data_IF_578446018589
#
_entry.id   IF_578446018589
#
_cell.length_a   1.000
_cell.length_b   1.000
_cell.length_c   1.000
_cell.angle_alpha   90.00
_cell.angle_beta   90.00
_cell.angle_gamma   90.00
#
_symmetry.space_group_name_H-M   'P 1'
#
loop_
_entity.id
_entity.type
_entity.pdbx_description
1 polymer ?
#
# COMPACT_ATOMS: atom_id res chain seq x y z
N UNK A 1 -54.77 13.92 -30.04
CA UNK A 1 -53.07 13.82 -29.83
C UNK A 1 -52.36 14.20 -29.22
N UNK A 2 -52.38 14.04 -28.20
CA UNK A 2 -50.77 14.35 -27.23
C UNK A 2 -50.20 13.56 -26.08
N UNK A 3 -50.52 12.15 -26.00
CA UNK A 3 -49.99 11.58 -25.02
C UNK A 3 -48.93 10.50 -26.12
N UNK A 4 -47.39 11.27 -26.04
CA UNK A 4 -46.36 10.04 -26.45
C UNK A 4 -45.01 11.38 -26.38
N UNK A 5 -44.38 11.58 -25.39
CA UNK A 5 -43.23 12.46 -24.85
C UNK A 5 -42.82 11.99 -23.47
N UNK A 6 -42.87 10.83 -22.49
CA UNK A 6 -42.47 11.14 -21.36
C UNK A 6 -41.92 9.86 -20.89
N UNK A 7 -41.63 8.81 -22.10
CA UNK A 7 -41.47 7.52 -21.69
C UNK A 7 -39.61 7.35 -21.79
N UNK A 8 -38.76 8.23 -22.92
CA UNK A 8 -37.10 7.94 -23.19
C UNK A 8 -36.88 8.47 -22.08
N UNK A 9 -36.64 9.60 -21.63
CA UNK A 9 -35.82 10.29 -20.31
C UNK A 9 -35.49 9.93 -18.68
N UNK A 10 -36.41 8.77 -18.89
CA UNK A 10 -35.87 8.00 -17.57
C UNK A 10 -35.33 6.55 -17.28
N UNK A 11 -35.65 5.79 -18.30
CA UNK A 11 -34.21 4.77 -18.08
C UNK A 11 -33.08 5.58 -18.51
N UNK A 12 -32.47 6.73 -19.08
CA UNK A 12 -31.39 7.30 -19.28
C UNK A 12 -30.86 7.39 -17.91
N UNK A 13 -31.38 8.37 -16.82
CA UNK A 13 -31.11 8.78 -15.65
C UNK A 13 -30.70 7.40 -14.67
N UNK A 14 -31.61 6.93 -14.44
CA UNK A 14 -31.49 5.14 -13.81
C UNK A 14 -30.44 4.52 -14.18
N UNK A 15 -29.93 4.38 -15.15
CA UNK A 15 -28.71 3.97 -16.08
C UNK A 15 -27.69 4.02 -15.66
N UNK A 16 -27.63 5.59 -15.88
CA UNK A 16 -26.08 6.13 -15.85
C UNK A 16 -25.86 6.25 -14.07
N UNK A 17 -27.37 6.04 -13.41
CA UNK A 17 -26.97 5.93 -11.77
C UNK A 17 -26.38 4.43 -11.13
N UNK A 18 -26.70 3.85 -12.15
CA UNK A 18 -26.56 2.34 -11.95
C UNK A 18 -25.01 1.87 -12.33
N UNK A 19 -24.74 2.43 -13.71
CA UNK A 19 -23.23 2.68 -14.37
C UNK A 19 -22.20 3.17 -13.21
N UNK A 20 -22.47 4.42 -12.94
CA UNK A 20 -21.72 5.34 -11.56
C UNK A 20 -21.66 4.58 -10.53
N UNK A 21 -22.22 3.45 -9.62
CA UNK A 21 -22.82 2.80 -8.69
C UNK A 21 -21.66 1.85 -9.01
N UNK A 22 -22.09 1.03 -10.34
CA UNK A 22 -21.63 -0.09 -10.70
C UNK A 22 -20.09 0.39 -10.44
N UNK A 23 -19.12 1.18 -11.41
CA UNK A 23 -17.58 1.75 -11.84
C UNK A 23 -17.55 1.97 -10.26
N UNK A 24 -17.89 2.78 -9.28
CA UNK A 24 -17.21 3.10 -7.94
C UNK A 24 -17.19 2.13 -6.67
N UNK A 25 -18.51 1.09 -7.07
CA UNK A 25 -17.65 0.05 -6.85
C UNK A 25 -16.83 -0.42 -6.85
N UNK A 26 -17.01 -0.87 -8.05
CA UNK A 26 -15.51 -1.65 -8.86
C UNK A 26 -14.17 -1.17 -8.74
N UNK A 27 -14.41 0.29 -8.86
CA UNK A 27 -13.21 1.44 -8.37
C UNK A 27 -12.86 1.04 -6.75
N UNK A 28 -13.98 1.25 -5.81
CA UNK A 28 -13.46 0.81 -4.74
C UNK A 28 -12.81 -0.44 -3.97
N UNK A 29 -13.02 -1.32 -4.68
CA UNK A 29 -13.11 -2.62 -4.53
C UNK A 29 -11.66 -3.01 -5.67
N UNK A 30 -11.19 -2.71 -6.51
CA UNK A 30 -10.32 -2.51 -6.95
C UNK A 30 -9.15 -2.03 -6.00
N UNK A 31 -9.41 -0.61 -5.67
CA UNK A 31 -8.25 0.24 -4.82
C UNK A 31 -8.28 -0.73 -3.43
N UNK A 32 -9.10 -1.25 -2.89
CA UNK A 32 -8.93 -1.68 -1.61
C UNK A 32 -8.48 -2.81 -1.43
N UNK A 33 -8.64 -4.17 -2.71
CA UNK A 33 -7.10 -4.79 -3.21
C UNK A 33 -6.00 -4.41 -3.56
N UNK A 34 -6.11 -3.36 -3.97
CA UNK A 34 -4.49 -2.84 -4.07
C UNK A 34 -3.53 -2.60 -3.13
N UNK A 35 -4.26 -1.40 -1.87
CA UNK A 35 -3.87 -1.47 -0.54
C UNK A 35 -3.59 -2.38 0.01
N UNK A 36 -4.54 -3.87 0.23
CA UNK A 36 -3.75 -4.80 0.77
C UNK A 36 -2.76 -5.45 0.13
N UNK A 37 -2.72 -5.31 -0.85
CA UNK A 37 -1.08 -5.91 -1.83
C UNK A 37 -0.36 -5.41 -1.51
N UNK A 38 -0.21 -3.91 -1.18
CA UNK A 38 0.64 -2.84 -0.77
C UNK A 38 1.17 -3.17 0.56
N UNK A 39 0.11 -3.31 1.70
CA UNK A 39 0.52 -3.60 3.10
C UNK A 39 1.35 -5.22 3.07
N UNK A 40 0.61 -6.02 2.31
CA UNK A 40 1.39 -7.10 2.49
C UNK A 40 2.77 -6.70 1.75
N UNK A 41 3.33 -6.74 1.00
CA UNK A 41 4.45 -6.34 0.61
C UNK A 41 5.59 -5.52 1.65
N UNK A 42 4.71 -4.19 2.10
CA UNK A 42 5.21 -3.63 3.16
C UNK A 42 5.59 -4.50 5.28
N UNK A 43 4.62 -5.40 5.15
CA UNK A 43 4.83 -6.29 5.93
C UNK A 43 6.32 -7.16 5.49
N UNK A 44 6.61 -8.18 4.40
CA UNK A 44 7.26 -8.36 3.52
C UNK A 44 8.68 -8.03 3.67
N UNK A 45 8.92 -6.79 3.36
CA UNK A 45 10.16 -5.94 3.83
C UNK A 45 10.72 -5.80 4.75
N UNK A 46 9.51 -5.43 5.62
CA UNK A 46 10.04 -5.19 7.02
C UNK A 46 10.15 -6.50 7.79
N UNK A 47 9.84 -7.98 7.41
CA UNK A 47 10.41 -9.19 7.85
C UNK A 47 11.19 -9.38 7.04
N UNK A 48 11.86 -8.90 5.57
CA UNK A 48 13.36 -8.93 5.15
C UNK A 48 14.47 -7.83 6.15
N UNK A 49 13.73 -6.90 6.21
CA UNK A 49 15.27 -6.02 7.02
C UNK A 49 15.28 -6.06 8.53
N UNK A 50 14.36 -6.84 9.20
CA UNK A 50 14.55 -7.45 10.42
C UNK A 50 15.76 -8.50 10.16
N UNK A 51 14.94 -9.88 9.07
CA UNK A 51 16.49 -10.58 8.82
C UNK A 51 18.15 -10.33 8.43
N UNK A 52 17.97 -8.88 7.93
CA UNK A 52 19.06 -8.61 7.16
C UNK A 52 19.97 -7.98 8.76
N UNK A 53 19.21 -7.26 9.52
CA UNK A 53 19.32 -7.15 11.19
C UNK A 53 19.93 -7.98 11.97
N UNK A 54 19.37 -9.12 11.60
CA UNK A 54 19.72 -10.94 12.74
C UNK A 54 21.47 -11.12 11.86
N UNK A 55 21.47 -10.90 10.52
CA UNK A 55 22.70 -11.36 10.00
C UNK A 55 23.82 -10.46 10.40
N UNK A 56 23.23 -9.56 9.76
CA UNK A 56 24.16 -8.71 10.58
C UNK A 56 25.40 -8.39 11.83
N UNK A 57 24.22 -9.02 13.05
CA UNK A 57 24.63 -9.31 13.85
C UNK A 57 25.37 -10.40 14.24
N UNK A 58 24.94 -11.83 13.54
CA UNK A 58 25.82 -12.84 13.62
C UNK A 58 26.71 -12.85 12.60
N UNK A 59 27.00 -11.92 11.99
CA UNK A 59 28.15 -11.76 11.31
C UNK A 59 29.28 -10.87 12.06
N UNK A 60 28.71 -9.79 12.97
CA UNK A 60 29.50 -9.11 13.99
C UNK A 60 29.80 -10.09 15.13
N UNK A 61 28.93 -11.02 15.39
CA UNK A 61 29.15 -12.28 16.36
C UNK A 61 30.48 -12.92 15.95
N UNK A 62 30.54 -13.73 14.77
CA UNK A 62 31.12 -14.41 14.51
C UNK A 62 33.04 -13.57 14.15
N UNK A 63 32.83 -12.48 13.85
CA UNK A 63 33.71 -11.86 13.75
C UNK A 63 34.62 -11.70 14.66
N UNK A 64 33.73 -11.29 15.52
CA UNK A 64 34.32 -11.37 17.15
C UNK A 64 35.14 -12.45 17.71
N UNK A 65 33.96 -13.52 18.24
CA UNK A 65 34.46 -14.99 18.01
C UNK A 65 35.64 -15.23 17.42
N UNK A 66 35.92 -15.07 16.04
CA UNK A 66 37.43 -15.07 15.35
C UNK A 66 38.17 -14.58 15.67
N UNK A 67 37.96 -13.49 16.16
CA UNK A 67 39.34 -12.93 16.87
C UNK A 67 39.53 -12.72 18.04
N UNK A 68 38.73 -13.40 18.77
CA UNK A 68 39.24 -14.09 20.32
C UNK A 68 39.55 -15.04 20.11
N UNK A 69 39.78 -16.35 19.12
CA UNK A 69 40.02 -16.65 18.74
C UNK A 69 41.62 -16.49 17.99
N UNK A 70 41.87 -15.85 17.95
CA UNK A 70 43.20 -15.30 16.99
C UNK A 70 42.99 -15.36 15.45
N UNK A 71 42.27 -15.38 14.95
CA UNK A 71 42.57 -16.03 13.63
C UNK A 71 42.21 -14.73 12.77
N UNK A 72 43.10 -14.88 12.26
CA UNK A 72 43.99 -13.75 11.24
C UNK A 72 42.90 -13.65 9.66
N UNK A 73 42.64 -15.12 8.87
CA UNK A 73 41.73 -15.26 7.87
C UNK A 73 40.09 -15.16 7.87
N UNK A 74 39.36 -14.72 8.94
CA UNK A 74 38.08 -14.23 9.09
C UNK A 74 37.23 -13.85 7.78
N UNK A 75 37.95 -13.28 6.93
CA UNK A 75 36.98 -12.92 5.26
C UNK A 75 36.90 -14.23 4.78
N UNK A 76 37.74 -15.09 4.67
CA UNK A 76 38.18 -16.37 3.77
C UNK A 76 37.36 -17.31 4.37
N UNK A 77 36.61 -17.49 5.33
CA UNK A 77 35.79 -18.29 6.14
C UNK A 77 34.87 -18.36 5.56
N UNK A 78 34.49 -20.08 4.95
CA UNK A 78 32.93 -20.18 3.93
C UNK A 78 32.17 -19.77 4.96
N UNK A 79 31.54 -19.58 6.21
CA UNK A 79 30.91 -19.52 6.91
C UNK A 79 30.63 -17.63 6.94
N UNK A 80 31.67 -16.84 6.74
CA UNK A 80 31.43 -15.72 6.71
C UNK A 80 31.02 -15.13 5.16
N UNK A 81 31.48 -15.84 4.19
CA UNK A 81 31.21 -15.71 2.91
C UNK A 81 29.91 -15.91 2.44
N UNK A 82 29.52 -17.35 3.05
CA UNK A 82 27.93 -17.59 2.86
C UNK A 82 27.14 -16.73 3.25
N UNK A 83 27.41 -15.90 4.36
CA UNK A 83 26.66 -14.80 5.38
C UNK A 83 26.45 -13.69 4.02
N UNK A 84 27.75 -13.44 4.00
CA UNK A 84 27.27 -12.06 2.58
C UNK A 84 26.87 -12.30 1.83
N UNK A 85 26.48 -13.59 1.05
CA UNK A 85 25.53 -13.91 -0.02
C UNK A 85 24.32 -14.15 0.42
N UNK A 86 24.19 -14.59 1.54
CA UNK A 86 22.84 -14.04 1.86
C UNK A 86 22.58 -13.01 2.29
N UNK A 87 23.34 -12.27 3.06
CA UNK A 87 22.92 -10.44 3.17
C UNK A 87 22.70 -10.03 1.75
N UNK A 88 23.53 -10.05 0.97
CA UNK A 88 23.26 -9.42 -0.56
C UNK A 88 22.30 -10.29 -0.84
N UNK A 89 22.02 -10.93 -1.02
CA UNK A 89 20.49 -11.80 -1.54
C UNK A 89 19.02 -11.29 -0.66
N UNK A 90 19.19 -10.99 0.23
CA UNK A 90 18.00 -10.29 0.87
C UNK A 90 18.18 -8.57 0.66
N UNK A 91 19.51 -8.51 0.60
CA UNK A 91 19.46 -6.35 0.06
C UNK A 91 18.54 -6.73 -1.02
N UNK A 92 19.07 -7.82 -2.24
CA UNK A 92 18.16 -7.54 -3.38
C UNK A 92 16.90 -7.94 -3.68
N UNK A 93 16.45 -8.65 -2.48
CA UNK A 93 15.17 -8.92 -2.52
C UNK A 93 14.25 -7.62 -1.86
N UNK A 94 14.99 -6.87 -0.74
CA UNK A 94 14.12 -5.77 -0.48
C UNK A 94 13.94 -4.93 -1.26
N UNK A 95 15.32 -4.51 -2.42
CA UNK A 95 14.85 -3.72 -3.51
C UNK A 95 14.04 -3.81 -4.23
N UNK A 96 13.65 -5.23 -4.48
CA UNK A 96 12.14 -5.57 -5.31
C UNK A 96 10.95 -5.25 -4.95
N UNK A 97 11.15 -5.36 -3.39
CA UNK A 97 9.89 -5.27 -2.87
C UNK A 97 9.59 -3.87 -2.81
N UNK A 98 10.80 -2.78 -2.54
CA UNK A 98 10.44 -1.24 -2.64
C UNK A 98 10.01 -0.83 -4.08
N UNK A 99 10.66 -1.40 -4.88
CA UNK A 99 10.24 -1.26 -6.50
C UNK A 99 8.97 -1.76 -6.85
N UNK A 100 8.42 -2.63 -6.62
CA UNK A 100 7.02 -3.45 -6.66
C UNK A 100 5.78 -2.54 -5.98
N UNK A 101 6.74 -2.28 -4.57
CA UNK A 101 5.22 -1.37 -3.89
C UNK A 101 5.46 0.24 -4.43
N UNK A 102 6.26 0.75 -4.70
CA UNK A 102 6.15 2.04 -5.51
C UNK A 102 5.91 2.15 -7.06
N UNK A 103 5.95 0.77 -7.39
CA UNK A 103 5.26 0.25 -8.74
C UNK A 103 3.86 0.39 -8.47
N UNK A 104 2.81 -0.34 -7.92
CA UNK A 104 1.73 -0.75 -7.36
C UNK A 104 1.16 0.90 -6.30
N UNK A 105 2.08 2.06 -5.92
CA UNK A 105 1.46 3.33 -5.34
C UNK A 105 1.49 4.31 -6.85
N UNK A 106 2.57 4.28 -7.76
CA UNK A 106 2.11 4.94 -8.47
C UNK A 106 1.35 4.43 -10.05
N UNK A 107 0.59 3.22 -9.81
CA UNK A 107 -0.46 3.07 -10.77
C UNK A 107 -1.67 3.13 -9.81
N UNK A 108 -1.60 3.93 -8.21
CA UNK A 108 -2.93 3.90 -8.39
C UNK A 108 -2.91 5.73 -7.70
N UNK A 109 -4.06 6.22 -8.83
CA UNK A 109 -3.99 7.86 -8.68
C UNK A 109 -4.03 8.16 -6.88
N UNK A 110 -3.71 9.24 -6.79
CA UNK A 110 -2.99 9.77 -4.86
C UNK A 110 -4.60 9.58 -4.48
N UNK A 111 -4.32 8.60 -3.53
CA UNK A 111 -5.42 8.55 -2.72
C UNK A 111 -5.38 10.31 -2.05
N UNK A 112 -6.42 10.51 -1.98
CA UNK A 112 -7.03 11.97 -1.70
C UNK A 112 -6.84 11.11 -0.34
N UNK A 113 -5.62 12.38 0.43
CA UNK A 113 -5.82 12.14 1.57
C UNK A 113 -7.14 11.86 2.33
N UNK A 114 -7.55 11.10 3.58
CA UNK A 114 -8.55 11.25 3.75
C UNK A 114 -8.57 12.22 4.91
N UNK A 115 -8.47 13.46 4.25
CA UNK A 115 -8.57 14.39 5.00
C UNK A 115 -10.37 14.25 6.55
N UNK A 116 -9.74 14.84 7.70
CA UNK A 116 -10.70 14.16 8.72
C UNK A 116 -11.93 15.56 8.57
N UNK A 117 -12.25 15.46 7.27
CA UNK A 117 -13.29 17.39 7.19
C UNK A 117 -14.49 16.83 6.69
N UNK A 118 -14.95 15.33 7.01
CA UNK A 118 -16.46 15.77 7.18
C UNK A 118 -16.90 15.33 8.67
N UNK A 119 -16.73 16.35 9.33
CA UNK A 119 -17.27 17.09 10.75
C UNK A 119 -17.57 18.43 10.92
N UNK A 120 -18.09 18.59 9.72
CA UNK A 120 -18.82 20.00 9.56
C UNK A 120 -19.47 20.74 8.38
N UNK A 121 -20.92 19.84 7.73
CA UNK A 121 -21.51 20.60 7.23
C UNK A 121 -22.94 19.85 6.94
N UNK A 122 -23.47 19.76 8.34
CA UNK A 122 -24.55 19.51 8.37
C UNK A 122 -25.69 20.51 9.41
N UNK A 123 -25.91 22.01 9.07
CA UNK A 123 -27.37 21.85 9.50
C UNK A 123 -27.56 23.98 9.26
N UNK A 124 -27.77 23.97 8.07
CA UNK A 124 -27.81 25.27 7.83
C UNK A 124 -28.79 25.51 6.93
N UNK A 125 -30.25 25.40 7.23
CA UNK A 125 -31.43 25.88 7.38
C UNK A 125 -32.77 25.26 7.42
N UNK A 126 -33.40 26.17 7.72
CA UNK A 126 -34.91 26.12 7.98
C UNK A 126 -35.36 27.07 8.38
N UNK A 127 -35.29 28.09 7.16
CA UNK A 127 -36.06 29.41 6.78
C UNK A 127 -37.70 29.07 7.24
N UNK A 128 -37.88 29.21 8.02
CA UNK A 128 -39.63 29.38 8.20
C UNK A 128 -40.21 31.12 8.52
N UNK A 129 -40.42 31.64 7.38
CA UNK A 129 -41.18 32.85 7.34
C UNK A 129 -42.92 32.52 8.09
N UNK A 130 -43.00 33.74 9.41
CA UNK A 130 -44.34 34.17 8.48
C UNK A 130 -44.30 35.60 9.73
N UNK A 131 -44.31 37.16 9.32
CA UNK A 131 -44.72 38.12 9.40
C UNK A 131 -46.07 37.79 9.79
N UNK A 132 -47.34 39.09 10.26
CA UNK A 132 -46.57 40.85 10.56
C UNK A 132 -46.66 40.97 12.29
#
# INVERSE_FOLDING_TARGET
MSEELHSENQESRSEKIWRATRRTISSATFRANQYKYVVQKKIDLGAVHKKIDQLHAELGKMIDDCREAGHSQIMERDEVVQLLHKLDSLKKAAALLEEEIETIRSEMPPAEELDEDQANDTSGKEDRKESP
#
